data_IF_652928059208
#
_entry.id   IF_652928059208
#
_cell.length_a   1.000
_cell.length_b   1.000
_cell.length_c   1.000
_cell.angle_alpha   90.00
_cell.angle_beta   90.00
_cell.angle_gamma   90.00
#
_symmetry.space_group_name_H-M   'P 1'
#
loop_
_entity.id
_entity.type
_entity.pdbx_description
1 polymer ?
#
# COMPACT_ATOMS: atom_id res chain seq x y z
N UNK A 1 -10.63 -20.22 9.98
CA UNK A 1 -10.53 -18.84 9.75
C UNK A 1 -8.66 -19.08 9.58
N UNK A 2 -8.70 -18.99 8.20
CA UNK A 2 -7.03 -19.64 7.73
C UNK A 2 -6.41 -18.31 8.54
N UNK A 3 -5.16 -17.98 8.83
CA UNK A 3 -4.02 -17.19 9.33
C UNK A 3 -2.97 -17.31 8.17
N UNK A 4 -2.60 -16.19 7.30
CA UNK A 4 -2.01 -16.15 6.39
C UNK A 4 -0.62 -15.50 6.85
N UNK A 5 0.95 -15.49 7.31
CA UNK A 5 1.92 -15.24 7.48
C UNK A 5 2.77 -14.51 6.50
N UNK A 6 3.60 -13.64 6.37
CA UNK A 6 4.17 -12.59 5.93
C UNK A 6 5.70 -11.99 6.40
N UNK A 7 6.42 -11.26 6.09
CA UNK A 7 7.11 -10.52 6.31
C UNK A 7 7.41 -9.03 5.83
N UNK A 8 8.06 -8.01 6.72
CA UNK A 8 8.03 -6.89 6.38
C UNK A 8 9.20 -6.61 5.57
N UNK A 9 9.27 -6.74 4.40
CA UNK A 9 10.73 -6.46 3.93
C UNK A 9 11.32 -5.12 3.49
N UNK A 10 10.49 -4.18 3.61
CA UNK A 10 10.87 -3.04 3.64
C UNK A 10 9.52 -1.72 4.21
N UNK A 11 10.43 -1.09 4.68
CA UNK A 11 9.53 -0.04 5.20
C UNK A 11 10.18 1.86 4.40
N UNK A 12 8.61 1.87 4.27
CA UNK A 12 8.56 3.78 3.87
C UNK A 12 7.88 5.05 4.54
N UNK A 13 8.79 6.07 4.24
CA UNK A 13 7.85 7.39 4.81
C UNK A 13 7.70 8.17 3.83
N UNK A 14 6.90 9.31 3.32
CA UNK A 14 6.77 10.28 2.64
C UNK A 14 7.05 11.65 2.98
N UNK A 15 7.20 12.36 2.06
CA UNK A 15 7.62 13.89 2.93
C UNK A 15 6.30 14.51 1.89
N UNK A 16 5.66 15.46 2.59
CA UNK A 16 5.15 16.65 1.83
C UNK A 16 5.50 16.77 0.50
N UNK A 17 4.31 16.85 -0.78
CA UNK A 17 4.90 17.22 -2.45
C UNK A 17 5.91 16.13 -2.47
N UNK A 18 6.14 14.93 -2.34
CA UNK A 18 7.22 13.82 -2.76
C UNK A 18 6.29 12.87 -3.37
N UNK A 19 6.51 12.18 -4.58
CA UNK A 19 5.52 10.95 -4.77
C UNK A 19 6.33 9.74 -4.27
N UNK A 20 7.64 10.05 -4.43
CA UNK A 20 8.93 9.18 -3.73
C UNK A 20 8.99 9.22 -2.30
N UNK A 21 9.04 7.70 -1.70
CA UNK A 21 9.02 7.66 -0.41
C UNK A 21 10.65 7.36 0.23
N UNK A 22 10.94 7.55 1.38
CA UNK A 22 12.15 7.21 1.70
C UNK A 22 12.01 6.14 2.43
N UNK A 23 12.81 5.08 2.25
CA UNK A 23 13.10 3.79 2.94
C UNK A 23 13.89 4.26 4.33
N UNK A 24 13.65 3.42 5.71
CA UNK A 24 13.51 3.78 6.97
C UNK A 24 13.70 1.92 7.45
N UNK A 25 14.50 2.01 8.47
CA UNK A 25 14.51 0.50 9.24
C UNK A 25 13.44 0.18 10.64
N UNK A 26 12.43 1.22 10.73
CA UNK A 26 11.57 1.11 11.54
C UNK A 26 10.30 2.39 10.72
N UNK A 27 8.76 1.80 11.30
CA UNK A 27 7.82 2.76 10.94
C UNK A 27 7.15 3.10 12.75
N UNK A 28 6.85 3.65 12.70
CA UNK A 28 6.37 4.82 14.27
C UNK A 28 4.59 4.50 13.54
N UNK A 29 3.84 3.99 14.20
CA UNK A 29 2.41 4.22 13.91
C UNK A 29 1.48 4.28 14.84
N UNK A 30 0.94 5.90 14.65
CA UNK A 30 0.16 6.11 15.70
C UNK A 30 -1.31 6.27 15.35
N UNK A 31 -2.27 6.56 16.66
CA UNK A 31 -3.83 5.87 15.56
C UNK A 31 -4.40 6.81 14.50
N UNK A 32 -3.15 8.02 14.31
CA UNK A 32 -3.56 8.69 12.93
C UNK A 32 -2.32 8.30 11.89
N UNK A 33 -2.47 7.41 11.56
CA UNK A 33 -0.59 6.59 10.66
C UNK A 33 0.42 7.29 11.39
N UNK A 34 0.96 6.60 10.15
CA UNK A 34 2.86 6.74 9.95
C UNK A 34 3.01 8.13 10.11
N UNK A 35 3.62 8.00 11.34
CA UNK A 35 4.38 9.41 11.57
C UNK A 35 5.33 9.95 11.05
N UNK A 36 5.29 11.12 10.68
CA UNK A 36 6.19 11.83 9.77
C UNK A 36 5.82 11.30 8.20
N UNK A 37 4.93 10.75 8.08
CA UNK A 37 4.19 9.95 6.89
C UNK A 37 3.24 11.46 6.15
N UNK A 38 3.34 12.14 5.19
CA UNK A 38 2.12 13.12 4.52
C UNK A 38 0.96 12.97 4.30
N UNK A 39 0.40 10.67 4.73
CA UNK A 39 -0.68 10.36 4.77
C UNK A 39 -1.46 11.06 5.56
N UNK A 40 -0.79 10.98 6.74
CA UNK A 40 -0.74 11.01 8.20
C UNK A 40 -2.38 11.86 8.65
N UNK A 41 -3.36 12.02 9.34
CA UNK A 41 -4.18 12.29 9.79
C UNK A 41 -5.51 11.78 10.52
N UNK A 42 -6.62 12.28 11.32
CA UNK A 42 -7.44 11.02 11.51
C UNK A 42 -8.85 11.88 10.31
N UNK A 43 -8.40 12.57 9.38
CA UNK A 43 -8.83 12.75 8.30
C UNK A 43 -8.46 13.89 7.40
N UNK A 44 -9.01 13.51 6.02
CA UNK A 44 -8.31 13.98 4.99
C UNK A 44 -9.51 14.88 4.53
N UNK A 45 -9.50 15.68 3.40
CA UNK A 45 -10.12 16.57 2.08
C UNK A 45 -10.40 15.30 0.85
N UNK A 46 -11.96 14.80 0.47
CA UNK A 46 -12.41 14.28 -0.09
C UNK A 46 -11.55 14.72 -1.95
N UNK A 47 -11.25 13.44 -2.87
CA UNK A 47 -10.53 14.37 -3.76
C UNK A 47 -11.99 14.55 -4.32
N UNK A 48 -12.19 14.54 -6.05
CA UNK A 48 -12.88 14.56 -7.39
C UNK A 48 -13.55 13.76 -7.56
N UNK A 49 -13.84 13.43 -8.86
CA UNK A 49 -14.42 12.72 -9.08
C UNK A 49 -14.63 11.03 -8.63
N UNK A 50 -13.61 11.12 -7.92
CA UNK A 50 -12.97 9.42 -7.82
C UNK A 50 -12.96 8.88 -6.36
N UNK A 51 -13.45 10.02 -5.64
CA UNK A 51 -14.00 9.60 -3.63
C UNK A 51 -15.48 9.34 -3.54
N UNK A 52 -15.84 8.78 -2.63
CA UNK A 52 -16.79 8.45 -2.22
C UNK A 52 -17.95 9.62 -1.52
N UNK A 53 -17.46 10.77 -1.62
CA UNK A 53 -17.37 12.02 -0.89
C UNK A 53 -17.32 12.93 -2.70
N UNK A 54 -18.35 14.42 -1.99
CA UNK A 54 -17.83 15.48 -3.46
C UNK A 54 -15.95 15.77 -2.67
N UNK A 55 -15.81 16.21 -3.53
CA UNK A 55 -14.14 16.99 -3.52
C UNK A 55 -14.36 18.04 -2.88
N UNK A 56 -13.19 17.86 -1.51
CA UNK A 56 -13.32 18.87 -0.88
C UNK A 56 -14.06 18.96 0.58
N UNK A 57 -14.85 17.76 0.71
CA UNK A 57 -15.45 17.45 1.93
C UNK A 57 -14.49 16.64 3.12
N UNK A 58 -14.34 17.11 4.11
CA UNK A 58 -13.42 16.38 4.94
C UNK A 58 -14.10 15.08 5.26
N UNK A 59 -13.55 14.19 5.58
CA UNK A 59 -13.83 12.53 5.63
C UNK A 59 -13.22 12.02 6.41
N UNK A 60 -13.08 10.73 7.07
CA UNK A 60 -12.35 10.04 8.23
C UNK A 60 -10.67 9.51 6.88
N UNK A 61 -9.98 9.54 7.81
CA UNK A 61 -9.07 9.20 6.61
C UNK A 61 -8.93 7.66 7.05
N UNK A 62 -9.22 6.73 6.02
CA UNK A 62 -9.05 5.84 5.61
C UNK A 62 -7.79 5.39 4.89
N UNK A 63 -6.90 6.22 4.65
CA UNK A 63 -5.68 5.86 4.21
C UNK A 63 -3.75 6.21 4.61
N UNK A 64 -4.38 6.21 6.11
CA UNK A 64 -3.49 6.46 6.91
C UNK A 64 -1.68 5.64 6.77
N UNK A 65 -1.99 4.39 5.98
CA UNK A 65 -0.87 3.12 5.19
C UNK A 65 -1.47 2.91 4.39
N UNK A 66 -0.62 2.61 3.84
CA UNK A 66 -0.70 1.86 2.52
C UNK A 66 0.41 0.66 2.55
N UNK A 67 0.10 -0.80 1.73
CA UNK A 67 1.23 -1.98 1.71
C UNK A 67 0.81 -2.46 0.47
N UNK A 68 1.78 -2.76 -0.06
CA UNK A 68 1.88 -3.96 -1.35
C UNK A 68 2.58 -5.34 -1.05
N UNK A 69 2.13 -6.31 -2.00
CA UNK A 69 3.12 -7.63 -2.00
C UNK A 69 4.77 -7.25 -2.35
N UNK A 70 5.62 -7.46 -2.05
CA UNK A 70 7.32 -7.21 -2.28
C UNK A 70 6.69 -8.34 -3.81
N UNK A 71 6.62 -8.77 -4.25
CA UNK A 71 6.08 -10.07 -5.43
C UNK A 71 5.28 -9.68 -6.47
N UNK A 72 4.37 -9.00 -5.85
CA UNK A 72 3.44 -7.61 -6.82
C UNK A 72 4.15 -6.60 -7.73
N UNK A 73 4.78 -6.10 -6.97
CA UNK A 73 6.06 -5.24 -7.60
C UNK A 73 7.16 -5.90 -8.41
N UNK A 74 7.71 -6.97 -8.23
CA UNK A 74 8.85 -7.79 -9.17
C UNK A 74 7.54 -7.91 -10.45
N UNK A 75 6.71 -8.85 -9.93
CA UNK A 75 5.92 -9.33 -11.72
C UNK A 75 5.47 -7.78 -12.26
N UNK A 76 5.22 -6.60 -12.12
CA UNK A 76 4.73 -5.60 -12.50
C UNK A 76 5.92 -4.79 -13.03
N UNK A 77 7.16 -4.76 -12.25
CA UNK A 77 8.81 -4.16 -13.13
C UNK A 77 8.70 -5.11 -14.32
N UNK A 78 8.73 -6.71 -14.24
CA UNK A 78 8.94 -7.34 -15.41
C UNK A 78 7.81 -6.94 -16.51
N UNK A 79 6.75 -6.97 -16.14
CA UNK A 79 5.95 -6.53 -17.12
C UNK A 79 6.40 -5.28 -17.62
N UNK A 80 6.23 -4.15 -16.85
CA UNK A 80 7.05 -3.05 -17.33
C UNK A 80 8.76 -3.32 -18.21
N UNK A 81 8.99 -4.50 -18.17
CA UNK A 81 10.42 -4.86 -18.81
C UNK A 81 11.84 -3.81 -18.39
N UNK A 82 11.39 -3.37 -16.73
CA UNK A 82 12.76 -2.78 -15.96
C UNK A 82 13.37 -3.41 -15.99
N UNK A 83 14.67 -2.56 -15.88
CA UNK A 83 16.02 -2.99 -15.60
C UNK A 83 16.13 -3.81 -13.86
N UNK A 84 15.15 -3.24 -12.95
CA UNK A 84 15.42 -4.01 -12.00
C UNK A 84 13.88 -3.63 -11.34
N UNK A 85 13.26 -4.45 -10.15
CA UNK A 85 12.48 -4.31 -9.30
C UNK A 85 11.92 -2.87 -9.18
N UNK A 86 11.05 -2.12 -9.23
CA UNK A 86 10.12 -1.39 -8.15
C UNK A 86 10.03 -1.32 -6.95
N UNK A 87 10.60 -0.57 -6.31
CA UNK A 87 10.71 -0.92 -4.45
C UNK A 87 9.12 0.03 -4.14
N UNK A 88 8.46 -0.41 -3.02
CA UNK A 88 7.30 -0.04 -2.28
C UNK A 88 7.73 1.67 -2.21
N UNK A 89 8.33 2.12 -1.75
CA UNK A 89 8.59 3.56 -2.15
C UNK A 89 8.69 4.29 -3.11
N UNK A 90 9.43 3.68 -4.46
CA UNK A 90 9.00 4.60 -5.29
C UNK A 90 7.92 4.50 -6.37
N UNK A 91 6.49 3.85 -5.90
CA UNK A 91 5.33 3.73 -6.16
C UNK A 91 4.53 4.38 -4.92
N UNK A 92 4.86 5.11 -3.92
CA UNK A 92 4.68 5.60 -2.88
C UNK A 92 3.43 5.02 -1.89
N UNK A 93 4.53 3.35 -1.65
CA UNK A 93 3.55 3.05 -0.67
C UNK A 93 4.73 2.94 0.13
N UNK A 94 3.74 2.33 1.95
CA UNK A 94 4.94 2.61 2.65
C UNK A 94 5.28 0.96 3.47
N UNK A 95 4.81 -0.09 3.12
CA UNK A 95 4.89 -1.31 3.69
C UNK A 95 5.23 -2.45 2.19
N UNK A 96 6.09 -2.88 2.38
CA UNK A 96 6.46 -3.83 1.25
C UNK A 96 6.35 -5.01 1.87
N UNK A 97 5.42 -6.33 1.85
CA UNK A 97 4.74 -7.51 2.48
C UNK A 97 5.51 -8.59 1.51
N UNK A 98 6.15 -9.70 2.23
CA UNK A 98 6.42 -10.93 1.34
C UNK A 98 5.51 -12.11 1.67
N UNK A 99 5.27 -12.98 1.33
CA UNK A 99 4.75 -14.29 1.58
C UNK A 99 3.39 -14.36 1.47
N UNK A 100 2.77 -13.69 0.87
CA UNK A 100 1.04 -13.20 0.93
C UNK A 100 0.61 -13.32 -0.57
N UNK A 101 -0.02 -14.65 -1.04
CA UNK A 101 -0.70 -14.45 -2.58
C UNK A 101 -1.77 -13.82 -2.54
N UNK A 102 -2.11 -13.08 -3.64
CA UNK A 102 -3.20 -11.94 -3.98
C UNK A 102 -3.25 -10.94 -2.79
N UNK A 103 -2.33 -10.66 -2.28
CA UNK A 103 -2.39 -9.50 -1.15
C UNK A 103 -3.30 -7.97 -1.62
N UNK A 104 -2.94 -7.77 -2.78
CA UNK A 104 -4.09 -6.81 -3.16
C UNK A 104 -5.76 -7.23 -3.34
N UNK A 105 -5.91 -8.23 -2.69
CA UNK A 105 -7.47 -8.58 -3.01
C UNK A 105 -8.00 -9.08 -1.74
N UNK A 106 -7.30 -8.67 -0.46
CA UNK A 106 -8.00 -9.24 0.44
C UNK A 106 -8.37 -8.19 0.69
N UNK A 107 -9.67 -8.47 0.96
CA UNK A 107 -11.03 -7.94 1.42
C UNK A 107 -10.80 -6.93 3.07
N UNK A 108 -11.76 -6.02 2.83
CA UNK A 108 -11.87 -4.84 3.58
C UNK A 108 -12.10 -5.46 5.19
N UNK A 109 -11.54 -4.92 6.54
CA UNK A 109 -11.83 -5.68 7.65
C UNK A 109 -10.65 -6.82 8.16
N UNK A 110 -9.86 -7.01 6.55
CA UNK A 110 -8.93 -7.79 7.02
C UNK A 110 -7.58 -7.03 7.93
N UNK A 111 -7.46 -8.01 8.95
CA UNK A 111 -6.30 -7.42 9.72
C UNK A 111 -5.10 -7.88 9.97
N UNK A 112 -4.06 -6.93 10.08
CA UNK A 112 -2.37 -7.24 9.90
C UNK A 112 -2.22 -7.07 11.44
N UNK A 113 -1.66 -8.47 11.95
CA UNK A 113 -1.34 -7.92 13.09
C UNK A 113 0.16 -8.54 12.95
N UNK A 114 1.18 -7.40 13.57
CA UNK A 114 2.55 -7.56 13.86
C UNK A 114 3.41 -8.25 14.95
N UNK A 115 4.25 -8.91 14.92
CA UNK A 115 5.30 -9.49 15.98
C UNK A 115 4.98 -8.42 17.39
N UNK A 116 5.61 -7.36 16.73
CA UNK A 116 5.63 -6.01 17.85
C UNK A 116 4.36 -5.65 18.51
N UNK A 117 3.43 -6.09 18.26
CA UNK A 117 1.96 -5.88 18.69
C UNK A 117 1.47 -4.97 17.69
N UNK A 118 2.06 -3.69 16.80
CA UNK A 118 0.95 -2.98 16.43
C UNK A 118 -0.12 -3.78 15.28
N UNK A 119 -1.01 -3.66 15.22
CA UNK A 119 -1.87 -3.80 14.52
C UNK A 119 -2.96 -3.15 13.38
N UNK A 120 -2.91 -3.01 11.88
CA UNK A 120 -3.68 -2.65 10.84
C UNK A 120 -4.75 -3.25 10.22
N UNK A 121 -5.55 -2.10 9.97
CA UNK A 121 -7.26 -2.93 9.68
C UNK A 121 -7.05 -2.46 7.91
N UNK A 122 -6.89 -3.37 7.04
CA UNK A 122 -7.90 -2.73 5.74
C UNK A 122 -9.13 -2.41 5.69
N UNK A 123 -8.58 -1.04 4.69
CA UNK A 123 -10.04 -0.12 4.27
C UNK A 123 -10.55 -0.39 3.39
N UNK A 124 -9.26 -0.46 2.23
CA UNK A 124 -9.72 -0.39 0.67
C UNK A 124 -8.34 -0.81 -0.08
N UNK A 125 -8.77 -1.29 -1.26
CA UNK A 125 -7.93 -1.47 -2.88
C UNK A 125 -7.33 0.01 -2.87
N UNK A 126 -6.09 -0.15 -3.08
CA UNK A 126 -5.37 0.83 -3.65
C UNK A 126 -4.85 1.25 -4.77
N UNK A 127 -6.28 2.07 -5.82
CA UNK A 127 -6.39 1.91 -7.16
C UNK A 127 -4.81 2.48 -8.17
N UNK A 128 -4.34 2.04 -9.00
CA UNK A 128 -3.33 2.88 -9.81
C UNK A 128 -3.67 3.93 -10.35
N UNK A 129 -3.03 5.21 -10.38
CA UNK A 129 -3.98 6.46 -10.80
C UNK A 129 -2.67 7.06 -11.94
N UNK A 130 -3.20 8.10 -12.81
CA UNK A 130 -2.48 8.80 -13.35
C UNK A 130 -1.12 9.64 -13.09
N UNK A 131 -1.20 9.79 -12.49
CA UNK A 131 -0.08 10.94 -11.50
C UNK A 131 1.25 10.14 -11.14
N UNK A 132 0.84 8.85 -10.59
CA UNK A 132 1.58 7.54 -10.16
C UNK A 132 2.44 6.83 -11.96
N UNK A 133 1.26 6.78 -12.42
CA UNK A 133 1.58 6.17 -13.71
C UNK A 133 2.52 7.12 -14.90
N UNK A 134 2.54 8.47 -14.40
CA UNK A 134 3.70 9.51 -15.11
C UNK A 134 4.69 9.44 -14.43
N UNK A 135 4.40 9.24 -13.06
CA UNK A 135 6.04 9.73 -12.49
C UNK A 135 6.67 8.07 -12.67
N UNK A 136 5.95 7.17 -12.94
CA UNK A 136 6.73 5.75 -13.53
C UNK A 136 7.37 6.42 -14.98
N UNK A 137 6.93 6.46 -15.46
CA UNK A 137 7.21 6.91 -17.23
C UNK A 137 8.44 8.01 -17.47
N UNK A 138 8.01 8.61 -16.72
CA UNK A 138 9.15 10.10 -16.43
C UNK A 138 10.36 9.60 -15.67
N UNK A 139 10.55 8.08 -14.79
CA UNK A 139 11.86 8.19 -14.33
C UNK A 139 12.44 6.76 -14.80
N UNK A 140 11.72 6.32 -14.97
CA UNK A 140 11.78 4.51 -15.30
C UNK A 140 12.01 4.22 -16.63
N UNK A 141 12.43 3.89 -17.31
CA UNK A 141 12.82 2.98 -18.65
C UNK A 141 12.88 1.19 -18.87
N UNK A 142 12.99 0.89 -19.77
CA UNK A 142 12.86 -0.56 -20.04
C UNK A 142 14.60 -1.08 -20.29
N UNK A 143 14.47 -2.70 -20.06
CA UNK A 143 16.10 -3.00 -20.52
C UNK A 143 16.43 -2.45 -21.70
N UNK A 144 15.30 -2.25 -23.25
CA UNK A 144 15.59 -1.84 -24.42
C UNK A 144 16.01 -0.63 -24.52
N UNK A 145 15.83 0.70 -23.07
CA UNK A 145 15.80 1.92 -23.24
C UNK A 145 14.73 2.54 -24.34
N UNK A 146 13.63 1.90 -24.46
CA UNK A 146 12.36 2.26 -24.84
C UNK A 146 11.48 3.03 -23.66
N UNK A 147 11.38 4.00 -23.95
CA UNK A 147 10.27 4.96 -22.35
C UNK A 147 8.95 4.09 -22.17
N UNK A 148 8.53 4.15 -21.72
CA UNK A 148 7.26 3.69 -21.13
C UNK A 148 6.04 4.49 -21.27
N UNK A 149 4.87 4.53 -21.44
CA UNK A 149 3.66 4.70 -22.10
C UNK A 149 2.93 5.59 -20.96
N UNK A 150 2.11 6.46 -20.78
CA UNK A 150 1.32 6.91 -19.60
C UNK A 150 0.68 5.91 -18.87
N UNK A 151 0.12 5.16 -19.85
CA UNK A 151 -1.16 4.50 -19.13
C UNK A 151 -0.14 2.90 -18.52
N UNK A 152 0.82 2.57 -18.94
CA UNK A 152 1.71 1.32 -18.84
C UNK A 152 1.55 0.93 -17.60
N UNK A 153 2.17 1.61 -16.78
CA UNK A 153 1.53 1.26 -15.29
C UNK A 153 0.64 0.85 -14.75
N UNK A 154 -0.51 1.58 -15.26
CA UNK A 154 -2.07 1.46 -14.98
C UNK A 154 -2.34 0.16 -15.05
N UNK A 155 -1.85 -0.34 -16.08
CA UNK A 155 -2.38 -1.55 -17.11
C UNK A 155 -1.28 -2.60 -16.48
N UNK A 156 -0.25 -2.37 -15.99
CA UNK A 156 0.55 -3.74 -15.07
C UNK A 156 0.68 -4.00 -13.94
N UNK A 157 0.14 -2.76 -12.82
CA UNK A 157 -0.40 -2.83 -11.47
C UNK A 157 -1.54 -3.08 -11.89
N UNK A 158 -2.52 -2.86 -12.65
CA UNK A 158 -3.73 -3.37 -12.22
C UNK A 158 -4.26 -4.47 -11.22
N UNK A 159 -4.88 -4.40 -10.05
CA UNK A 159 -5.03 -5.19 -9.12
C UNK A 159 -3.74 -6.01 -8.06
N UNK A 160 -2.60 -5.50 -8.40
CA UNK A 160 -1.27 -5.78 -8.01
C UNK A 160 -1.10 -4.19 -7.07
N UNK A 161 -1.82 -3.61 -7.14
CA UNK A 161 -1.14 -1.97 -6.69
C UNK A 161 -1.42 -1.36 -4.99
N UNK A 162 -1.44 -2.74 -4.04
CA UNK A 162 -1.61 -3.47 -2.76
C UNK A 162 -2.92 -2.55 -2.18
N UNK A 163 -2.79 -2.31 -0.91
CA UNK A 163 -3.82 -1.89 0.28
C UNK A 163 -3.67 -0.61 0.56
N UNK A 164 -4.61 0.06 1.31
CA UNK A 164 -4.97 1.04 2.27
C UNK A 164 -5.70 0.85 3.04
N UNK A 165 -5.54 1.67 4.97
CA UNK A 165 -6.01 1.35 6.09
C UNK A 165 -5.77 2.34 6.81
N UNK A 166 -6.30 1.75 8.32
CA UNK A 166 -6.11 2.32 9.50
C UNK A 166 -5.31 2.29 10.25
N UNK A 167 -5.07 2.19 11.34
CA UNK A 167 -4.33 1.75 12.60
C UNK A 167 -5.39 1.68 13.79
N UNK A 168 -5.16 0.27 14.32
CA UNK A 168 -6.18 -0.26 14.99
C UNK A 168 -4.82 -0.10 16.61
N UNK A 169 -4.24 -0.66 16.39
CA UNK A 169 -3.54 -0.70 17.51
C UNK A 169 -1.75 0.22 17.36
N UNK A 170 -1.20 1.56 18.01
CA UNK A 170 -0.13 1.94 17.73
C UNK A 170 0.82 0.91 18.22
N UNK A 171 2.25 1.76 17.52
CA UNK A 171 3.60 1.22 17.84
C UNK A 171 4.36 1.43 16.93
N UNK A 172 5.46 0.58 17.35
CA UNK A 172 6.94 0.51 16.21
C UNK A 172 6.93 -0.76 15.69
N UNK A 173 6.85 -0.81 14.30
CA UNK A 173 7.36 -2.22 13.88
C UNK A 173 8.53 -2.06 12.72
N UNK A 174 9.54 -3.05 13.01
CA UNK A 174 10.67 -2.74 12.26
C UNK A 174 11.20 -3.75 11.10
N UNK A 175 11.84 -3.59 10.28
CA UNK A 175 12.09 -4.00 8.88
C UNK A 175 12.37 -5.68 9.15
N UNK A 176 12.09 -7.14 8.59
CA UNK A 176 12.57 -8.10 8.82
C UNK A 176 11.02 -8.86 9.66
N UNK A 177 10.14 -7.78 10.09
CA UNK A 177 9.47 -8.14 11.38
C UNK A 177 8.03 -9.52 10.70
N UNK A 178 7.71 -10.65 11.24
CA UNK A 178 6.56 -11.11 10.79
C UNK A 178 5.42 -10.80 10.96
N UNK A 179 4.43 -10.94 10.08
CA UNK A 179 3.15 -10.02 9.98
C UNK A 179 2.04 -11.40 10.26
N UNK A 180 1.08 -11.15 10.81
CA UNK A 180 -0.31 -12.52 11.14
C UNK A 180 -1.65 -11.64 10.11
N UNK A 181 -1.84 -12.07 9.17
CA UNK A 181 -2.95 -11.55 7.94
C UNK A 181 -4.24 -12.83 8.42
N UNK A 182 -5.26 -11.72 9.02
CA UNK A 182 -6.40 -12.68 9.08
C UNK A 182 -7.24 -11.99 8.47
N UNK A 183 -8.33 -12.50 8.14
CA UNK A 183 -9.18 -12.16 7.02
C UNK A 183 -10.89 -12.18 8.29
N UNK A 184 -11.63 -11.27 8.38
CA UNK A 184 -12.73 -10.98 8.59
C UNK A 184 -13.71 -12.48 7.86
N UNK A 185 -14.06 -13.21 9.07
CA UNK A 185 -15.15 -14.16 8.44
C UNK A 185 -17.00 -13.69 8.49
N UNK A 186 -16.92 -13.77 7.88
CA UNK A 186 -18.82 -13.64 8.16
C UNK A 186 -19.54 -14.36 8.87
N UNK A 187 -20.33 -14.20 10.04
CA UNK A 187 -21.07 -14.81 10.74
C UNK A 187 -21.75 -15.72 10.42
N UNK A 188 -22.05 -17.08 11.11
CA UNK A 188 -22.45 -18.24 10.07
C UNK A 188 -23.77 -17.95 10.04
N UNK A 189 -24.64 -17.26 10.41
CA UNK A 189 -25.76 -16.45 10.15
C UNK A 189 -26.15 -16.05 8.71
N UNK A 190 -24.72 -15.17 8.30
CA UNK A 190 -24.81 -14.48 6.96
C UNK A 190 -24.07 -15.13 5.82
N UNK A 191 -23.79 -16.34 6.23
CA UNK A 191 -23.51 -16.94 4.99
C UNK A 191 -24.48 -17.68 4.38
N UNK A 192 -24.96 -17.14 3.12
CA UNK A 192 -25.93 -18.09 2.39
C UNK A 192 -25.18 -19.62 1.81
#
# INVERSE_FOLDING_TARGET
MRAVHGTLVSGYVGAPGSLKKTECDTLEFAFDGIVGDRHRGFTRAAWDLTDKQPGGTERRNERQWSAVAHEDLAAVSKQLGLPAALRAGDVAVNLSISGVSEFSRLPRGTVLTFEGGVVLIVEEYNPPCSRMSQHIADHYHRVNEEPLGQSDFIEASKFCRGLVGAVEVPGIVSIGEGVMIKQEVLPKWLRA
#
